data_IF_659111246243
#
_entry.id   IF_659111246243
#
_cell.length_a   1.000
_cell.length_b   1.000
_cell.length_c   1.000
_cell.angle_alpha   90.00
_cell.angle_beta   90.00
_cell.angle_gamma   90.00
#
_symmetry.space_group_name_H-M   'P 1'
#
loop_
_entity.id
_entity.type
_entity.pdbx_description
1 polymer ?
#
# COMPACT_ATOMS: atom_id res chain seq x y z
N UNK A 1 0.39 -39.29 36.05
CA UNK A 1 0.45 -38.61 34.40
C UNK A 1 -0.06 -37.48 34.00
N UNK A 2 -1.32 -36.68 34.58
CA UNK A 2 -1.34 -35.59 34.85
C UNK A 2 -1.16 -34.27 34.89
N UNK A 3 -0.04 -34.15 35.61
CA UNK A 3 0.21 -32.74 36.07
C UNK A 3 1.20 -32.12 34.79
N UNK A 4 1.97 -33.29 34.07
CA UNK A 4 2.87 -32.97 33.15
C UNK A 4 2.63 -32.66 31.91
N UNK A 5 1.15 -33.01 31.58
CA UNK A 5 0.09 -32.68 30.60
C UNK A 5 -0.20 -30.99 30.72
N UNK A 6 -0.81 -30.51 32.12
CA UNK A 6 -1.36 -29.49 32.51
C UNK A 6 -0.04 -28.76 32.05
N UNK A 7 0.81 -28.85 32.90
CA UNK A 7 2.09 -27.99 32.23
C UNK A 7 2.66 -27.63 31.29
N UNK A 8 2.43 -28.43 30.36
CA UNK A 8 2.61 -28.46 28.83
C UNK A 8 1.89 -27.69 28.49
N UNK A 9 0.29 -27.41 28.60
CA UNK A 9 -0.73 -27.07 27.70
C UNK A 9 -0.64 -25.55 28.64
N UNK A 10 -0.56 -25.06 29.86
CA UNK A 10 0.16 -24.04 29.95
C UNK A 10 0.63 -23.14 29.57
N UNK A 11 1.75 -24.21 29.37
CA UNK A 11 3.21 -23.17 28.83
C UNK A 11 2.63 -22.57 27.35
N UNK A 12 1.84 -23.52 26.51
CA UNK A 12 1.51 -23.33 25.31
C UNK A 12 0.22 -22.34 24.95
N UNK A 13 -0.18 -22.30 26.04
CA UNK A 13 -1.44 -20.99 26.00
C UNK A 13 -0.93 -19.85 26.36
N UNK A 14 0.05 -19.95 27.42
CA UNK A 14 1.10 -18.40 27.90
C UNK A 14 1.74 -18.26 26.44
N UNK A 15 2.75 -18.89 25.60
CA UNK A 15 3.18 -18.78 24.39
C UNK A 15 2.00 -17.59 22.78
N UNK A 16 0.32 -18.66 23.20
CA UNK A 16 0.08 -18.14 21.84
C UNK A 16 -0.99 -16.47 22.58
N UNK A 17 -0.75 -16.63 24.02
CA UNK A 17 -1.34 -15.28 24.59
C UNK A 17 -0.41 -13.97 23.89
N UNK A 18 1.21 -14.56 24.43
CA UNK A 18 1.94 -13.51 23.95
C UNK A 18 2.29 -13.02 22.04
N UNK A 19 2.13 -13.90 21.66
CA UNK A 19 1.91 -13.87 20.12
C UNK A 19 1.09 -12.81 19.56
N UNK A 20 -0.40 -12.96 19.93
CA UNK A 20 -1.59 -11.96 19.72
C UNK A 20 -0.77 -10.28 19.91
N UNK A 21 -0.15 -10.53 21.49
CA UNK A 21 0.06 -8.82 21.70
C UNK A 21 1.39 -8.05 20.71
N UNK A 22 1.84 -9.16 20.01
CA UNK A 22 2.72 -8.03 19.14
C UNK A 22 2.22 -7.95 17.84
N UNK A 23 0.87 -8.71 17.21
CA UNK A 23 0.32 -8.77 15.96
C UNK A 23 -0.48 -7.40 15.75
N UNK A 24 -0.71 -6.36 17.34
CA UNK A 24 -1.70 -5.78 17.39
C UNK A 24 -0.96 -4.25 16.81
N UNK A 25 0.17 -4.13 16.19
CA UNK A 25 0.70 -3.04 15.74
C UNK A 25 1.27 -2.48 14.09
N UNK A 26 -0.48 -3.31 13.64
CA UNK A 26 -0.35 -2.66 12.48
C UNK A 26 -1.89 -1.96 12.27
N UNK A 27 -1.56 -1.06 12.79
CA UNK A 27 -2.53 0.07 12.78
C UNK A 27 -1.99 1.01 11.53
N UNK A 28 -2.03 1.12 10.52
CA UNK A 28 -1.90 2.12 9.36
C UNK A 28 -2.52 2.86 9.96
N UNK A 29 -2.17 3.84 10.79
CA UNK A 29 -3.07 5.23 11.04
C UNK A 29 -2.75 5.89 9.44
N UNK A 30 -3.76 5.80 9.04
CA UNK A 30 -4.16 6.22 7.77
C UNK A 30 -3.86 7.97 8.03
N UNK A 31 -2.72 8.64 7.46
CA UNK A 31 -2.65 9.98 7.67
C UNK A 31 -3.12 11.07 6.79
N UNK A 32 -4.49 10.59 7.33
CA UNK A 32 -5.30 11.53 6.74
C UNK A 32 -5.01 13.29 6.88
N UNK A 33 -3.95 13.47 6.99
CA UNK A 33 -3.21 14.93 6.92
C UNK A 33 -2.57 14.89 6.02
N UNK A 34 -1.82 14.41 5.45
CA UNK A 34 -0.85 14.91 3.92
C UNK A 34 -1.31 14.55 3.07
N UNK A 35 -2.80 14.01 2.83
CA UNK A 35 -3.18 14.11 1.82
C UNK A 35 -3.45 15.14 0.88
N UNK A 36 -3.61 16.15 1.46
CA UNK A 36 -4.29 17.51 0.77
C UNK A 36 -3.73 18.13 -0.11
N UNK A 37 -2.21 18.40 -0.27
CA UNK A 37 -0.70 19.60 -1.00
C UNK A 37 -0.38 19.00 -2.22
N UNK A 38 -0.95 17.47 -2.60
CA UNK A 38 -0.06 17.02 -3.88
C UNK A 38 -0.57 17.25 -5.16
N UNK A 39 -1.91 17.29 -5.01
CA UNK A 39 -2.69 16.42 -6.15
C UNK A 39 -4.15 17.88 -6.30
N UNK A 40 -4.12 18.97 -6.07
CA UNK A 40 -4.63 19.92 -6.59
C UNK A 40 -6.26 19.55 -6.19
N UNK A 41 -7.11 18.55 -5.25
CA UNK A 41 -8.60 18.22 -5.10
C UNK A 41 -8.64 17.32 -6.30
N UNK A 42 -7.73 17.04 -7.41
CA UNK A 42 -8.49 16.01 -8.71
C UNK A 42 -8.71 14.83 -8.66
N UNK A 43 -8.06 14.11 -7.53
CA UNK A 43 -8.53 12.76 -6.60
C UNK A 43 -9.19 12.13 -5.96
N UNK A 44 -9.92 11.66 -6.11
CA UNK A 44 -10.65 11.10 -4.68
C UNK A 44 -9.70 10.17 -3.80
N UNK A 45 -9.87 9.98 -2.75
CA UNK A 45 -8.85 9.39 -1.76
C UNK A 45 -8.78 8.07 -1.90
N UNK A 46 -9.83 7.16 -2.57
CA UNK A 46 -9.77 5.95 -2.85
C UNK A 46 -8.94 5.69 -4.01
N UNK A 47 -8.77 6.67 -5.02
CA UNK A 47 -8.22 6.83 -6.20
C UNK A 47 -6.89 6.61 -6.29
N UNK A 48 -6.49 7.89 -5.34
CA UNK A 48 -4.73 8.19 -4.78
C UNK A 48 -4.31 6.88 -4.08
N UNK A 49 -5.24 6.57 -3.59
CA UNK A 49 -4.66 5.61 -2.37
C UNK A 49 -4.40 3.86 -3.22
N UNK A 50 -4.97 3.95 -4.18
CA UNK A 50 -4.94 2.91 -5.14
C UNK A 50 -3.50 3.12 -6.15
N UNK A 51 -3.09 4.59 -6.42
CA UNK A 51 -2.23 4.84 -7.23
C UNK A 51 -0.79 5.12 -6.19
N UNK A 52 -0.55 5.23 -5.13
CA UNK A 52 0.09 5.21 -3.82
C UNK A 52 0.37 4.14 -3.82
N UNK A 53 -0.36 2.58 -3.52
CA UNK A 53 -0.19 0.96 -3.25
C UNK A 53 1.14 0.80 -4.67
N UNK A 54 0.34 1.25 -5.68
CA UNK A 54 0.89 1.05 -6.75
C UNK A 54 2.79 1.00 -6.99
N UNK A 55 3.03 2.47 -6.45
CA UNK A 55 4.10 2.93 -6.36
C UNK A 55 5.19 2.55 -5.17
N UNK A 56 4.25 2.01 -4.70
CA UNK A 56 4.95 1.33 -2.84
C UNK A 56 5.05 -0.33 -3.20
N UNK A 57 4.66 -0.75 -4.17
CA UNK A 57 4.62 -2.25 -4.18
C UNK A 57 5.96 -2.46 -5.86
N UNK A 58 6.07 -1.22 -6.72
CA UNK A 58 7.00 -0.93 -7.86
C UNK A 58 8.18 -0.85 -7.09
N UNK A 59 8.20 0.33 -5.99
CA UNK A 59 9.47 0.60 -4.90
C UNK A 59 10.36 -0.97 -4.18
N UNK A 60 9.08 -1.35 -3.71
CA UNK A 60 9.82 -2.95 -3.10
C UNK A 60 10.23 -4.05 -4.21
N UNK A 61 9.64 -4.31 -5.28
CA UNK A 61 9.92 -5.04 -6.46
C UNK A 61 11.39 -4.44 -7.12
N UNK A 62 11.86 -2.98 -7.59
CA UNK A 62 13.10 -2.63 -8.09
C UNK A 62 13.97 -2.32 -6.95
N UNK A 63 13.74 -1.70 -5.68
CA UNK A 63 14.55 -1.32 -4.84
C UNK A 63 15.21 -0.08 -4.72
N UNK A 64 14.80 0.52 -5.41
CA UNK A 64 15.33 2.09 -5.83
C UNK A 64 14.21 3.29 -5.17
N UNK A 65 15.46 3.69 -4.02
CA UNK A 65 14.22 4.93 -2.44
C UNK A 65 13.96 5.70 -3.95
N UNK A 66 14.80 6.10 -4.99
CA UNK A 66 14.20 7.49 -5.76
C UNK A 66 12.50 7.28 -6.93
N UNK A 67 12.55 5.67 -7.19
CA UNK A 67 11.28 5.74 -8.09
C UNK A 67 9.90 6.07 -6.93
N UNK A 68 9.70 5.66 -5.77
CA UNK A 68 8.81 6.31 -5.45
C UNK A 68 8.07 7.27 -5.43
N UNK A 69 9.09 8.52 -5.50
CA UNK A 69 9.08 9.73 -5.24
C UNK A 69 8.52 10.24 -7.02
N UNK A 70 9.23 9.40 -7.78
CA UNK A 70 9.26 9.81 -9.16
C UNK A 70 7.94 9.14 -9.50
N UNK A 71 7.65 8.18 -9.47
CA UNK A 71 6.25 7.51 -9.28
C UNK A 71 4.71 8.44 -8.82
N UNK A 72 4.97 9.19 -7.89
CA UNK A 72 4.04 9.85 -7.36
C UNK A 72 4.52 11.79 -8.00
N UNK A 73 5.34 12.22 -8.84
CA UNK A 73 5.68 12.96 -9.20
C UNK A 73 4.47 13.42 -10.20
N UNK A 74 4.06 14.59 -10.40
CA UNK A 74 2.96 14.99 -11.65
C UNK A 74 1.25 14.82 -10.83
N UNK A 75 1.18 14.51 -9.71
CA UNK A 75 -0.09 13.13 -9.68
C UNK A 75 -0.20 11.76 -10.84
N UNK A 76 0.73 11.16 -10.37
CA UNK A 76 0.96 9.78 -11.21
C UNK A 76 0.82 10.12 -12.80
N UNK A 77 0.42 11.45 -13.05
CA UNK A 77 0.54 11.59 -15.00
C UNK A 77 2.01 11.64 -15.43
N UNK A 78 2.85 10.66 -15.27
CA UNK A 78 3.78 10.26 -15.53
C UNK A 78 4.49 8.68 -16.14
N UNK A 79 5.32 8.55 -16.83
CA UNK A 79 5.55 7.18 -17.17
C UNK A 79 6.46 6.27 -16.50
N UNK A 80 7.00 6.54 -15.48
CA UNK A 80 6.87 6.07 -14.46
C UNK A 80 6.01 5.20 -13.59
N UNK A 81 4.60 5.73 -13.39
CA UNK A 81 3.31 5.29 -13.35
C UNK A 81 2.83 4.33 -13.75
N UNK A 82 3.05 4.65 -15.24
CA UNK A 82 2.72 3.72 -16.23
C UNK A 82 3.31 2.32 -16.32
N UNK A 83 4.43 2.32 -15.94
CA UNK A 83 5.88 1.29 -16.15
C UNK A 83 5.40 0.42 -14.79
N UNK A 84 5.17 1.16 -13.93
CA UNK A 84 4.74 0.41 -12.94
C UNK A 84 3.37 -0.33 -12.30
N UNK A 85 2.56 0.31 -12.68
CA UNK A 85 1.00 0.07 -12.88
C UNK A 85 1.16 -1.57 -14.06
N UNK A 86 1.62 -1.44 -14.73
CA UNK A 86 1.64 -2.50 -16.08
C UNK A 86 2.52 -3.43 -14.87
N UNK A 87 3.77 -3.55 -14.06
CA UNK A 87 4.87 -4.33 -13.35
C UNK A 87 3.76 -5.06 -12.48
N UNK A 88 3.26 -4.16 -11.78
CA UNK A 88 2.36 -4.85 -10.47
C UNK A 88 1.09 -5.35 -10.56
N UNK A 89 0.16 -4.56 -11.78
CA UNK A 89 -0.87 -5.23 -11.61
C UNK A 89 -1.32 -6.36 -13.14
N UNK A 90 -2.28 -6.77 -13.03
CA UNK A 90 -2.75 -7.57 -14.39
C UNK A 90 -3.27 -6.52 -15.39
N UNK A 91 -2.84 -6.68 -16.80
CA UNK A 91 -2.56 -5.80 -17.93
C UNK A 91 -4.18 -4.54 -17.82
N UNK A 92 -5.45 -5.66 -17.83
CA UNK A 92 -6.75 -5.06 -17.97
C UNK A 92 -6.76 -4.31 -16.73
N UNK A 93 -6.49 -4.35 -15.16
CA UNK A 93 -6.19 -3.57 -14.63
C UNK A 93 -5.39 -2.62 -14.13
N UNK A 94 -3.94 -2.85 -14.45
CA UNK A 94 -3.16 -1.33 -14.72
C UNK A 94 -3.81 -0.04 -15.73
N UNK A 95 -4.45 -0.64 -17.00
CA UNK A 95 -4.64 -0.10 -18.33
C UNK A 95 -5.69 0.62 -17.81
N UNK A 96 -6.83 0.51 -17.35
CA UNK A 96 -8.17 0.86 -16.17
C UNK A 96 -7.45 1.84 -15.49
N UNK A 97 -6.11 1.41 -14.39
CA UNK A 97 -5.98 2.60 -13.73
C UNK A 97 -5.42 3.89 -14.29
N UNK A 98 -4.35 3.78 -15.08
CA UNK A 98 -3.79 4.57 -16.09
C UNK A 98 -4.95 5.58 -16.72
N UNK A 99 -5.87 4.99 -17.36
CA UNK A 99 -7.04 6.08 -17.90
C UNK A 99 -7.66 6.61 -17.06
N UNK A 100 -7.80 6.03 -15.98
CA UNK A 100 -9.04 6.87 -14.71
C UNK A 100 -7.63 8.34 -14.43
N UNK A 101 -6.30 8.03 -14.28
CA UNK A 101 -5.39 8.77 -13.86
C UNK A 101 -5.26 9.71 -15.38
N UNK A 102 -5.22 9.52 -16.30
CA UNK A 102 -5.33 10.42 -17.66
C UNK A 102 -6.49 11.20 -17.66
N UNK A 103 -7.57 10.82 -17.45
CA UNK A 103 -8.76 11.64 -17.73
C UNK A 103 -8.95 12.43 -16.95
N UNK A 104 -8.40 12.60 -15.30
CA UNK A 104 -8.32 13.45 -14.82
C UNK A 104 -7.90 14.80 -15.25
N UNK A 105 -6.89 14.65 -16.50
CA UNK A 105 -5.59 15.75 -16.73
C UNK A 105 -6.09 16.00 -17.74
N UNK A 106 -7.09 15.48 -18.78
CA UNK A 106 -7.78 16.06 -19.45
C UNK A 106 -9.21 16.85 -19.55
N UNK A 107 -9.77 16.57 -18.43
CA UNK A 107 -11.12 17.42 -17.91
C UNK A 107 -10.79 18.95 -18.21
N UNK A 108 -9.74 19.26 -18.08
CA UNK A 108 -9.11 20.85 -18.06
C UNK A 108 -9.14 21.25 -19.43
#
# INVERSE_FOLDING_TARGET
MSALKVKATIFIIISMFVIQTLSSSMNIHLHKRSFKDHCDGKFDLSLYARCDRVCEVCLEMYKDVHLHAECKSNCFNNSIFEKCAIAVLPESDANSLIQKVKDLFKAK
#
